data_IF_391149814734
#
_entry.id   IF_391149814734
#
_cell.length_a   1.000
_cell.length_b   1.000
_cell.length_c   1.000
_cell.angle_alpha   90.00
_cell.angle_beta   90.00
_cell.angle_gamma   90.00
#
_symmetry.space_group_name_H-M   'P 1'
#
loop_
_entity.id
_entity.type
_entity.pdbx_description
1 polymer ?
#
# COMPACT_ATOMS: atom_id res chain seq x y z
N UNK A 1 6.34 -5.81 2.99
CA UNK A 1 5.04 -5.14 3.33
C UNK A 1 4.07 -5.87 1.48
N UNK A 2 4.52 -4.96 0.85
CA UNK A 2 4.20 -4.89 -0.68
C UNK A 2 3.85 -6.73 -1.46
N UNK A 3 5.79 -7.19 -1.08
CA UNK A 3 5.39 -8.29 -1.69
C UNK A 3 5.21 -10.04 -1.17
N UNK A 4 4.92 -9.49 0.03
CA UNK A 4 4.06 -10.34 1.12
C UNK A 4 2.36 -10.31 0.47
N UNK A 5 2.01 -9.11 0.52
CA UNK A 5 0.66 -9.09 0.13
C UNK A 5 0.52 -9.48 -1.48
N UNK A 6 1.23 -8.98 -2.20
CA UNK A 6 1.31 -9.77 -3.73
C UNK A 6 1.29 -11.15 -4.05
N UNK A 7 2.31 -11.60 -2.85
CA UNK A 7 2.31 -13.05 -3.09
C UNK A 7 0.85 -13.88 -2.31
N UNK A 8 0.43 -13.26 -1.05
CA UNK A 8 -0.92 -13.56 -0.98
C UNK A 8 -2.02 -13.52 -1.87
N UNK A 9 -1.91 -12.68 -2.82
CA UNK A 9 -3.09 -12.67 -3.63
C UNK A 9 -2.57 -13.60 -5.68
N UNK A 10 -1.84 -13.89 -5.08
CA UNK A 10 -1.17 -14.98 -5.85
C UNK A 10 -0.67 -14.52 -7.10
N UNK A 11 -0.28 -13.31 -7.01
CA UNK A 11 0.43 -12.48 -8.48
C UNK A 11 2.27 -12.83 -8.57
N UNK A 12 2.49 -12.90 -9.04
CA UNK A 12 4.26 -12.74 -9.71
C UNK A 12 4.37 -11.49 -9.73
N UNK A 13 5.58 -11.17 -9.67
CA UNK A 13 6.09 -9.55 -9.98
C UNK A 13 6.15 -8.79 -11.32
N UNK A 14 6.08 -9.99 -12.32
CA UNK A 14 5.93 -9.77 -13.63
C UNK A 14 4.33 -9.03 -13.83
N UNK A 15 3.19 -9.94 -13.13
CA UNK A 15 1.91 -9.51 -12.99
C UNK A 15 1.57 -8.18 -12.24
N UNK A 16 2.11 -8.28 -11.66
CA UNK A 16 1.74 -7.40 -10.74
C UNK A 16 2.09 -5.82 -11.61
N UNK A 17 3.53 -5.68 -11.62
CA UNK A 17 3.82 -4.89 -12.69
C UNK A 17 3.35 -4.72 -13.54
N UNK A 18 2.73 -5.53 -14.57
CA UNK A 18 2.11 -5.11 -15.68
C UNK A 18 0.78 -4.80 -15.36
N UNK A 19 -0.55 -4.75 -13.91
CA UNK A 19 -1.10 -4.42 -13.74
C UNK A 19 -1.39 -3.03 -13.27
N UNK A 20 -0.46 -2.65 -12.57
CA UNK A 20 0.43 -1.17 -12.02
C UNK A 20 1.08 -0.58 -13.21
N UNK A 21 1.35 -0.95 -14.32
CA UNK A 21 1.58 -0.37 -15.62
C UNK A 21 3.28 0.37 -15.05
N UNK A 22 4.32 -0.32 -14.68
CA UNK A 22 5.52 -0.32 -14.27
C UNK A 22 6.18 -1.35 -14.68
N UNK A 23 7.40 -1.11 -15.04
CA UNK A 23 8.28 -2.07 -15.24
C UNK A 23 8.60 -3.06 -14.08
N UNK A 24 8.65 -4.24 -14.24
CA UNK A 24 8.89 -5.74 -13.22
C UNK A 24 10.38 -5.18 -12.76
N UNK A 25 11.49 -4.74 -13.15
CA UNK A 25 12.90 -4.27 -12.28
C UNK A 25 12.02 -3.20 -11.32
N UNK A 26 11.10 -2.30 -11.81
CA UNK A 26 10.98 -1.23 -10.67
C UNK A 26 10.13 -1.63 -9.39
N UNK A 27 9.47 -2.60 -10.00
CA UNK A 27 8.80 -3.34 -8.73
C UNK A 27 9.29 -4.02 -7.95
N UNK A 28 10.08 -4.84 -8.96
CA UNK A 28 11.72 -5.53 -7.86
C UNK A 28 12.46 -4.26 -6.67
N UNK A 29 12.94 -3.47 -7.57
CA UNK A 29 13.98 -2.61 -6.31
C UNK A 29 12.61 -1.77 -5.00
N UNK A 30 11.15 -1.78 -5.58
CA UNK A 30 10.59 -1.46 -4.68
C UNK A 30 10.23 -2.45 -3.91
N UNK A 31 9.99 -4.03 -3.47
CA UNK A 31 10.17 -4.93 -2.77
C UNK A 31 11.15 -5.74 -2.43
N UNK A 32 12.60 -5.26 -2.93
CA UNK A 32 13.44 -5.16 -2.43
C UNK A 32 13.82 -5.19 -0.85
N UNK A 33 14.27 -6.41 -0.07
CA UNK A 33 14.14 -5.66 1.58
C UNK A 33 15.66 -5.17 1.95
N UNK A 34 15.64 -4.21 2.86
CA UNK A 34 16.78 -2.78 2.88
C UNK A 34 16.89 -2.10 1.93
N UNK A 35 16.25 -1.78 0.64
CA UNK A 35 16.66 -0.48 -0.37
C UNK A 35 15.01 0.25 0.37
N UNK A 36 15.71 1.50 -0.26
CA UNK A 36 14.98 2.68 0.00
C UNK A 36 14.80 2.98 -1.59
N UNK A 37 13.36 2.45 -1.93
CA UNK A 37 13.13 2.60 -3.66
C UNK A 37 11.99 3.96 -3.08
N UNK A 38 11.93 5.12 -4.30
CA UNK A 38 10.99 6.15 -4.19
C UNK A 38 10.04 5.56 -5.01
N UNK A 39 8.83 5.63 -5.35
CA UNK A 39 7.83 5.83 -6.59
C UNK A 39 6.56 7.23 -5.79
N UNK A 40 5.72 6.92 -6.78
CA UNK A 40 5.13 8.27 -7.17
C UNK A 40 3.97 7.45 -6.22
N UNK A 41 3.03 8.39 -6.38
CA UNK A 41 1.75 8.29 -5.38
C UNK A 41 0.47 7.28 -6.15
N UNK A 42 0.51 7.67 -7.42
CA UNK A 42 0.16 7.12 -8.06
C UNK A 42 0.53 5.83 -8.31
N UNK A 43 1.72 5.03 -8.25
CA UNK A 43 2.13 3.61 -8.01
C UNK A 43 1.46 3.41 -6.70
N UNK A 44 1.92 4.15 -5.46
CA UNK A 44 1.09 3.58 -4.03
C UNK A 44 -0.02 3.36 -4.19
N UNK A 45 -1.22 3.94 -5.05
CA UNK A 45 -2.80 4.06 -5.13
C UNK A 45 -3.15 2.52 -5.87
N UNK A 46 -2.30 2.65 -7.11
CA UNK A 46 -2.46 1.43 -7.72
C UNK A 46 -2.27 0.03 -7.43
N UNK A 47 -1.21 -0.03 -6.84
CA UNK A 47 -0.72 -1.26 -6.16
C UNK A 47 -2.02 -1.35 -4.76
N UNK A 48 -2.11 -0.12 -4.13
CA UNK A 48 -3.32 -0.85 -3.24
C UNK A 48 -4.43 -1.32 -3.63
N UNK A 49 -5.01 -0.47 -4.36
CA UNK A 49 -6.43 -1.01 -5.14
C UNK A 49 -6.29 -2.34 -5.56
N UNK A 50 -4.89 -2.77 -6.47
CA UNK A 50 -4.88 -4.45 -6.79
C UNK A 50 -4.56 -5.04 -5.84
N UNK A 51 -3.96 -4.73 -4.53
CA UNK A 51 -3.96 -5.68 -3.74
C UNK A 51 -5.15 -5.87 -2.53
N UNK A 52 -5.79 -4.98 -2.50
CA UNK A 52 -7.08 -4.58 -1.91
C UNK A 52 -6.86 -4.34 -0.71
N UNK A 53 -5.87 -3.59 -0.47
CA UNK A 53 -5.41 -2.92 0.76
C UNK A 53 -5.41 -1.20 1.52
N UNK A 54 -5.80 -0.92 2.04
CA UNK A 54 -5.64 0.94 2.05
C UNK A 54 -3.97 1.09 1.65
N UNK A 55 -4.05 2.38 1.08
CA UNK A 55 -2.97 2.70 0.54
C UNK A 55 -1.89 2.86 1.65
N UNK A 56 -2.47 3.16 3.07
CA UNK A 56 -2.48 3.68 4.62
C UNK A 56 -1.03 2.42 4.74
N UNK A 57 -1.74 0.93 4.80
CA UNK A 57 -1.43 0.27 4.77
C UNK A 57 0.03 -0.31 4.20
N UNK A 58 -0.07 0.06 3.47
CA UNK A 58 1.33 0.24 2.63
C UNK A 58 2.53 0.65 3.12
N UNK A 59 2.61 1.84 3.45
CA UNK A 59 3.45 2.88 3.47
C UNK A 59 4.44 2.45 5.38
N UNK A 60 4.05 1.33 5.82
CA UNK A 60 4.66 0.93 7.12
C UNK A 60 4.86 2.29 7.65
N UNK A 61 3.95 2.90 8.18
CA UNK A 61 3.87 4.17 8.66
C UNK A 61 4.38 3.73 10.45
N UNK A 62 5.74 4.05 11.41
CA UNK A 62 6.05 4.51 12.28
C UNK A 62 6.06 5.47 12.47
N UNK A 63 5.03 6.19 12.16
CA UNK A 63 4.56 7.73 12.55
C UNK A 63 4.24 7.74 13.68
N UNK A 64 4.42 8.60 14.25
CA UNK A 64 4.32 9.19 15.96
C UNK A 64 2.79 9.39 16.19
N UNK A 65 2.69 9.04 16.94
CA UNK A 65 0.73 9.28 17.83
C UNK A 65 0.24 10.22 17.40
N UNK A 66 0.77 10.85 17.57
CA UNK A 66 0.08 12.27 17.19
C UNK A 66 -0.83 12.72 15.97
N UNK A 67 -0.30 12.16 15.06
CA UNK A 67 -0.88 12.29 13.24
C UNK A 67 -2.28 11.21 13.39
N UNK A 68 -2.18 10.43 14.37
CA UNK A 68 -3.58 9.34 14.66
C UNK A 68 -4.16 10.56 15.48
N UNK A 69 -4.60 11.68 14.80
CA UNK A 69 -6.20 11.56 15.82
C UNK A 69 -7.48 11.12 15.47
N UNK A 70 -7.82 10.45 16.30
CA UNK A 70 -9.04 9.61 15.93
C UNK A 70 -10.22 10.35 15.43
N UNK A 71 -10.83 10.07 14.36
CA UNK A 71 -12.08 10.70 13.93
C UNK A 71 -12.94 9.40 13.82
N UNK A 72 -13.49 9.52 15.56
CA UNK A 72 -14.60 9.15 16.09
C UNK A 72 -15.34 9.90 16.42
N UNK A 73 -16.30 10.73 15.36
CA UNK A 73 -17.11 11.88 15.69
C UNK A 73 -18.43 11.56 14.81
N UNK A 74 -18.27 10.64 13.69
CA UNK A 74 -19.73 10.25 12.97
C UNK A 74 -20.29 8.95 12.80
N UNK A 75 -20.47 8.76 14.16
CA UNK A 75 -21.74 7.51 14.87
C UNK A 75 -21.98 7.32 16.29
N UNK A 76 -22.83 8.86 16.27
CA UNK A 76 -23.10 9.64 17.26
C UNK A 76 -24.51 10.13 17.25
N UNK A 77 -24.86 10.05 15.87
CA UNK A 77 -26.20 11.02 15.94
C UNK A 77 -27.41 10.21 14.78
N UNK A 78 -27.64 8.49 15.31
CA UNK A 78 -28.95 7.83 14.80
C UNK A 78 -29.18 7.26 16.19
N UNK A 79 -29.10 6.97 17.17
CA UNK A 79 -29.39 6.58 18.62
C UNK A 79 -29.41 7.43 19.71
N UNK A 80 -30.31 8.54 19.98
CA UNK A 80 -31.62 9.18 20.76
C UNK A 80 -32.13 10.22 20.29
#
# INVERSE_FOLDING_TARGET
MISALRKAKGYTQHELAEKTHISRSHLSSIEAPNITSSFSLEILFNIADILEVKPGDLLNLNLPSFYFNNDEHDKKSENL
#
